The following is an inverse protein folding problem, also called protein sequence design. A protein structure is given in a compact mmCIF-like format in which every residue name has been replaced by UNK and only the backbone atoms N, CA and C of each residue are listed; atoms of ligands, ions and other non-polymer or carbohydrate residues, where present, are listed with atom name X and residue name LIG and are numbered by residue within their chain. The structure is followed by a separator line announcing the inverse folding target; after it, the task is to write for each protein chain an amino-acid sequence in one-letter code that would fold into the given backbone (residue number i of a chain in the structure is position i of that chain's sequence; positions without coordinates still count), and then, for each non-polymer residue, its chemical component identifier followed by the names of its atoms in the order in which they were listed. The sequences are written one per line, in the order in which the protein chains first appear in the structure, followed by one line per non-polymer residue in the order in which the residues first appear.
data_IF_496774577321
#
_entry.id   IF_496774577321
#
_cell.length_a   1.000
_cell.length_b   1.000
_cell.length_c   1.000
_cell.angle_alpha   90.00
_cell.angle_beta   90.00
_cell.angle_gamma   90.00
#
_symmetry.space_group_name_H-M   'P 1'
#
loop_
_entity.id
_entity.type
_entity.pdbx_description
1 polymer ?
#
# COMPACT_ATOMS: atom_id res chain seq x y z
N UNK A 1 7.42 -21.76 5.05
CA UNK A 1 6.84 -21.32 5.57
C UNK A 1 5.94 -20.90 6.25
N UNK A 2 6.06 -20.82 8.00
CA UNK A 2 5.43 -21.12 8.77
C UNK A 2 4.63 -19.77 9.31
N UNK A 3 3.58 -19.50 9.27
CA UNK A 3 2.83 -17.84 9.73
C UNK A 3 2.28 -18.12 11.19
N UNK A 4 2.31 -17.59 11.96
CA UNK A 4 1.39 -17.15 13.74
C UNK A 4 1.14 -15.93 13.24
N UNK A 5 -0.41 -16.04 12.68
CA UNK A 5 -0.91 -14.39 12.51
C UNK A 5 -1.38 -14.26 14.07
N UNK A 6 -1.43 -14.42 14.89
CA UNK A 6 -1.75 -14.40 16.34
C UNK A 6 -0.94 -13.13 17.03
N UNK A 7 1.17 -13.88 17.05
CA UNK A 7 2.13 -13.48 17.38
C UNK A 7 2.74 -12.53 16.88
N UNK A 8 2.51 -12.25 14.66
CA UNK A 8 3.09 -11.76 14.07
C UNK A 8 4.14 -12.15 13.55
N UNK A 9 4.33 -13.76 13.66
CA UNK A 9 5.49 -14.36 12.96
C UNK A 9 5.57 -14.99 12.06
N UNK A 10 6.78 -14.61 11.36
CA UNK A 10 6.96 -15.67 10.61
C UNK A 10 8.49 -16.49 10.35
N UNK A 11 8.13 -18.03 9.71
CA UNK A 11 9.38 -18.92 9.96
C UNK A 11 9.27 -19.44 8.52
N UNK A 12 11.06 -19.10 8.47
CA UNK A 12 11.73 -19.64 7.31
C UNK A 12 12.65 -20.97 7.66
N UNK A 13 11.90 -21.83 6.70
CA UNK A 13 12.83 -23.23 6.76
C UNK A 13 14.00 -23.29 5.49
N UNK A 14 15.39 -23.63 6.27
CA UNK A 14 16.37 -23.83 5.10
C UNK A 14 15.71 -25.21 4.60
N UNK A 15 15.25 -25.16 3.53
CA UNK A 15 15.27 -26.38 2.84
C UNK A 15 16.41 -27.70 2.60
N UNK A 16 17.44 -26.94 2.49
CA UNK A 16 18.75 -27.97 2.06
C UNK A 16 19.38 -28.16 3.85
N UNK A 17 18.73 -27.48 4.87
CA UNK A 17 19.74 -27.73 6.18
C UNK A 17 18.83 -28.96 6.94
N UNK A 18 20.31 -29.53 7.94
CA UNK A 18 20.32 -30.74 8.10
C UNK A 18 18.91 -30.88 9.37
N UNK A 19 18.48 -31.99 10.03
CA UNK A 19 17.09 -31.72 10.58
C UNK A 19 17.30 -31.11 11.91
N UNK A 20 18.62 -30.75 12.29
CA UNK A 20 18.88 -29.99 13.43
C UNK A 20 18.97 -28.37 13.03
N UNK A 21 18.95 -27.92 12.56
CA UNK A 21 19.25 -26.48 11.74
C UNK A 21 17.72 -25.69 12.60
N UNK A 22 17.45 -24.85 13.58
CA UNK A 22 16.20 -24.21 13.52
C UNK A 22 16.01 -23.82 12.48
N UNK A 23 14.72 -23.35 12.07
CA UNK A 23 13.97 -22.12 11.49
C UNK A 23 14.46 -20.72 11.69
N UNK A 24 14.91 -19.68 11.17
CA UNK A 24 14.88 -18.57 11.14
C UNK A 24 13.15 -17.99 11.57
N UNK A 25 13.27 -17.18 12.98
CA UNK A 25 12.06 -16.17 13.01
C UNK A 25 12.08 -14.99 12.68
N UNK A 26 11.59 -14.44 12.52
CA UNK A 26 11.19 -13.29 12.29
C UNK A 26 9.65 -12.56 12.87
N UNK A 27 9.29 -11.25 13.56
CA UNK A 27 8.22 -10.47 13.89
C UNK A 27 8.11 -9.48 13.35
N UNK A 28 6.95 -8.85 13.19
CA UNK A 28 6.00 -7.78 12.49
C UNK A 28 4.88 -7.23 13.29
N UNK A 29 4.82 -6.23 12.88
CA UNK A 29 2.99 -5.29 13.67
C UNK A 29 2.00 -6.36 13.51
N UNK A 30 2.14 -6.72 12.29
CA UNK A 30 1.05 -8.29 11.30
C UNK A 30 1.75 -8.89 10.39
N UNK A 31 0.75 -10.31 10.17
CA UNK A 31 1.16 -11.24 9.54
C UNK A 31 0.20 -11.66 8.82
N UNK A 32 0.33 -11.99 7.30
CA UNK A 32 -0.75 -12.21 6.32
C UNK A 32 -0.53 -13.13 6.34
N UNK A 33 -1.41 -14.31 5.79
CA UNK A 33 -1.12 -15.75 5.01
C UNK A 33 -2.23 -16.03 3.95
N UNK A 34 -1.72 -16.98 2.89
CA UNK A 34 -1.99 -17.06 1.78
C UNK A 34 -4.19 -17.49 1.88
N UNK A 35 -4.24 -17.17 3.44
CA UNK A 35 -6.59 -17.45 3.20
C UNK A 35 -6.96 -16.05 3.96
N UNK A 36 -6.01 -15.05 3.84
CA UNK A 36 -6.15 -13.51 4.40
C UNK A 36 -6.67 -13.13 3.56
N UNK A 37 -8.12 -12.13 3.36
CA UNK A 37 -8.97 -10.90 2.45
C UNK A 37 -8.34 -10.20 2.40
N UNK A 38 -8.51 -9.47 1.08
CA UNK A 38 -7.92 -8.03 0.62
C UNK A 38 -8.04 -7.34 2.00
N UNK A 39 -10.01 -7.39 2.02
CA UNK A 39 -10.40 -6.18 3.25
C UNK A 39 -9.85 -6.25 3.98
N UNK A 40 -9.15 -7.73 4.68
CA UNK A 40 -8.20 -7.68 5.96
C UNK A 40 -7.30 -7.47 6.13
N UNK A 41 -6.90 -7.20 5.17
CA UNK A 41 -5.06 -6.47 4.19
C UNK A 41 -5.34 -5.33 4.43
N UNK A 42 -6.50 -4.77 3.75
CA UNK A 42 -6.55 -2.77 4.27
C UNK A 42 -6.82 -2.57 5.35
N UNK A 43 -8.30 -3.27 6.74
CA UNK A 43 -8.13 -2.67 7.35
C UNK A 43 -7.18 -2.39 8.73
N UNK A 44 -6.14 -3.86 8.61
CA UNK A 44 -5.11 -3.99 8.98
C UNK A 44 -4.13 -2.96 8.87
N UNK A 45 -3.59 -2.97 7.94
CA UNK A 45 -2.32 -2.14 7.57
C UNK A 45 -2.85 -0.92 6.52
N UNK A 46 -3.90 -0.65 6.44
CA UNK A 46 -3.98 0.73 5.36
C UNK A 46 -5.33 1.60 5.96
N UNK A 47 -6.72 0.92 6.58
CA UNK A 47 -6.84 1.88 7.50
C UNK A 47 -6.68 3.25 8.19
N UNK A 48 -5.74 2.61 9.31
CA UNK A 48 -5.76 3.28 9.96
C UNK A 48 -5.12 4.90 9.53
N UNK A 49 -4.11 4.53 8.74
CA UNK A 49 -3.74 5.90 7.67
C UNK A 49 -4.28 6.50 6.54
N UNK A 50 -5.11 5.67 5.91
CA UNK A 50 -6.68 6.58 5.93
C UNK A 50 -7.11 7.31 6.48
N UNK A 51 -7.70 6.74 7.60
CA UNK A 51 -8.60 7.90 8.70
C UNK A 51 -7.08 8.82 9.18
N UNK A 52 -5.86 9.03 9.34
CA UNK A 52 -5.34 9.91 9.73
C UNK A 52 -4.98 10.75 8.48
N UNK A 53 -5.11 10.47 7.56
CA UNK A 53 -5.13 11.68 6.60
C UNK A 53 -6.50 12.12 6.38
N UNK A 54 -8.39 11.56 6.42
CA UNK A 54 -8.65 12.21 6.60
C UNK A 54 -8.62 13.57 7.88
N UNK A 55 -7.74 12.97 8.86
CA UNK A 55 -7.81 14.16 10.00
C UNK A 55 -6.41 15.31 9.74
N UNK A 56 -6.36 14.93 8.17
CA UNK A 56 -4.89 16.24 7.65
C UNK A 56 -3.82 15.62 7.87
N UNK A 57 -3.49 14.21 8.17
CA UNK A 57 -2.02 13.47 8.66
C UNK A 57 -1.66 13.23 6.67
N UNK A 58 -0.40 13.54 7.35
CA UNK A 58 0.28 12.69 5.52
C UNK A 58 0.40 10.95 5.70
N UNK A 59 -0.39 10.30 4.97
CA UNK A 59 0.14 9.23 4.75
C UNK A 59 0.72 8.04 3.62
N UNK A 60 1.28 7.13 3.64
CA UNK A 60 2.55 6.33 2.87
C UNK A 60 1.98 5.06 3.48
N UNK A 61 1.71 4.17 1.63
CA UNK A 61 1.41 2.70 1.89
C UNK A 61 2.38 2.17 0.53
N UNK A 62 3.39 1.20 0.83
CA UNK A 62 4.54 1.19 -0.35
C UNK A 62 4.51 0.04 -0.27
N UNK A 63 4.56 -1.32 -1.37
CA UNK A 63 4.60 -2.50 -1.09
C UNK A 63 6.07 -3.09 -1.42
N UNK A 64 6.40 -3.19 -0.98
CA UNK A 64 8.03 -4.14 -1.04
C UNK A 64 7.97 -5.71 -1.11
N UNK A 65 8.79 -6.18 -2.42
CA UNK A 65 9.04 -7.74 -2.34
C UNK A 65 9.76 -7.86 -3.91
N UNK A 66 10.20 -9.24 -4.13
CA UNK A 66 10.26 -10.03 -5.26
C UNK A 66 9.50 -9.70 -6.33
N UNK A 67 9.89 -9.75 -7.65
CA UNK A 67 9.32 -9.60 -8.60
C UNK A 67 8.22 -11.25 -8.51
N UNK A 68 6.95 -11.16 -8.33
CA UNK A 68 5.27 -12.40 -8.61
C UNK A 68 5.16 -12.42 -6.87
N UNK A 69 5.74 -11.91 -5.97
CA UNK A 69 5.07 -11.80 -4.69
C UNK A 69 4.24 -11.54 -4.56
N UNK A 70 3.37 -10.42 -5.03
CA UNK A 70 2.16 -10.32 -5.06
C UNK A 70 1.66 -8.61 -4.64
N UNK A 71 2.71 -7.88 -5.08
CA UNK A 71 3.22 -6.32 -4.63
C UNK A 71 1.92 -5.44 -4.98
N UNK A 72 1.60 -6.11 -6.90
CA UNK A 72 0.58 -5.46 -7.32
C UNK A 72 -0.91 -5.69 -6.84
N UNK A 73 -0.65 -7.11 -6.65
CA UNK A 73 -2.08 -7.58 -5.87
C UNK A 73 -2.97 -7.21 -4.86
N UNK A 74 -1.88 -6.61 -3.82
CA UNK A 74 -2.21 -6.34 -2.76
C UNK A 74 -2.15 -4.60 -3.25
N UNK A 75 -1.67 -4.06 -3.77
CA UNK A 75 -1.96 -2.47 -4.23
C UNK A 75 -3.39 -2.00 -4.75
N UNK A 76 -3.17 -2.78 -6.11
CA UNK A 76 -4.29 -2.65 -6.95
C UNK A 76 -5.40 -3.86 -6.80
N UNK A 77 -4.79 -4.82 -6.24
CA UNK A 77 -6.30 -6.02 -6.46
C UNK A 77 -6.79 -6.62 -7.83
N UNK A 78 -7.93 -7.04 -7.99
CA UNK A 78 -8.80 -7.11 -9.35
C UNK A 78 -9.96 -6.11 -8.74
N UNK A 79 -10.19 -5.54 -9.85
CA UNK A 79 -11.44 -4.64 -9.84
C UNK A 79 -12.69 -5.59 -9.63
N UNK A 80 -13.19 -7.17 -10.10
CA UNK A 80 -14.28 -7.76 -10.15
C UNK A 80 -13.57 -8.81 -9.53
N UNK A 81 -14.27 -9.60 -8.58
CA UNK A 81 -15.17 -9.29 -7.87
C UNK A 81 -14.78 -7.83 -6.90
N UNK A 82 -15.70 -7.73 -6.06
CA UNK A 82 -14.89 -6.33 -4.85
C UNK A 82 -14.08 -6.94 -3.92
N UNK A 83 -14.24 -8.11 -3.65
CA UNK A 83 -13.70 -8.94 -2.42
C UNK A 83 -12.06 -9.30 -3.00
N UNK A 84 -11.83 -8.84 -3.91
CA UNK A 84 -10.61 -9.22 -4.46
C UNK A 84 -9.55 -7.65 -4.80
N UNK A 85 -10.22 -6.59 -4.39
CA UNK A 85 -9.75 -5.12 -4.75
C UNK A 85 -8.90 -4.97 -3.75
N UNK A 86 -7.96 -3.97 -4.10
CA UNK A 86 -6.74 -4.10 -3.02
C UNK A 86 -6.55 -2.86 -2.54
N UNK A 87 -5.58 -2.12 -1.90
CA UNK A 87 -5.55 -1.08 -0.61
C UNK A 87 -5.72 0.18 -1.72
N UNK A 88 -5.64 0.00 -2.81
CA UNK A 88 -5.80 1.92 -3.73
C UNK A 88 -7.65 2.26 -3.66
N UNK A 89 -7.87 0.97 -4.20
CA UNK A 89 -9.62 1.24 -4.89
C UNK A 89 -10.25 1.10 -3.63
N UNK A 90 -10.34 0.26 -2.45
CA UNK A 90 -10.23 0.25 -1.16
C UNK A 90 -10.08 1.68 -0.41
N UNK A 91 -9.33 2.44 -0.54
CA UNK A 91 -9.17 3.63 0.08
C UNK A 91 -9.96 4.76 -0.42
N UNK A 92 -9.91 4.44 -1.95
CA UNK A 92 -10.66 5.31 -2.65
C UNK A 92 -12.52 5.74 -2.21
N UNK A 93 -12.85 4.08 -1.75
CA UNK A 93 -14.34 4.08 -1.25
C UNK A 93 -14.18 4.76 0.13
N UNK A 94 -13.43 3.97 1.19
CA UNK A 94 -13.30 4.35 2.36
C UNK A 94 -13.18 6.16 2.70
N UNK A 95 -12.61 7.28 1.98
CA UNK A 95 -12.16 8.62 1.38
C UNK A 95 -13.42 8.83 1.10
N UNK A 96 -14.23 8.36 0.24
CA UNK A 96 -15.82 8.89 -0.50
C UNK A 96 -16.68 8.76 0.57
N UNK A 97 -17.15 7.30 1.51
CA UNK A 97 -17.65 7.21 2.55
C UNK A 97 -17.45 8.17 3.63
N UNK A 98 -16.63 8.44 3.70
CA UNK A 98 -16.35 9.41 5.10
C UNK A 98 -16.37 11.26 4.72
N UNK A 99 -16.17 11.34 3.42
CA UNK A 99 -16.77 12.86 3.38
C UNK A 99 -18.71 12.88 2.87
N UNK A 100 -19.01 11.77 2.09
CA UNK A 100 -20.11 11.88 2.18
C UNK A 100 -20.96 11.58 3.73
N UNK A 101 -20.11 11.15 4.59
CA UNK A 101 -20.93 11.27 6.18
C UNK A 101 -20.09 12.10 6.91
N UNK A 102 -19.51 13.49 6.17
CA UNK A 102 -18.97 14.49 7.28
C UNK A 102 -20.26 15.88 6.69
N UNK A 103 -20.68 16.41 7.75
CA UNK A 103 -21.59 17.26 7.63
C UNK A 103 -21.07 18.60 7.36
N UNK A 104 -19.82 18.73 8.39
CA UNK A 104 -19.11 19.93 8.93
C UNK A 104 -18.01 20.73 8.48
N UNK A 105 -17.66 19.80 6.80
CA UNK A 105 -16.38 20.34 6.03
C UNK A 105 -16.91 20.18 4.34
N UNK A 106 -16.09 21.16 3.79
CA UNK A 106 -15.86 21.28 2.75
C UNK A 106 -14.84 19.97 1.85
N UNK A 107 -14.56 19.49 1.61
CA UNK A 107 -13.38 18.24 0.97
C UNK A 107 -13.03 18.64 -0.69
N UNK A 108 -11.95 18.81 -0.66
CA UNK A 108 -11.21 18.75 -2.70
C UNK A 108 -10.65 17.76 -2.16
N UNK A 109 -10.70 16.64 -3.52
CA UNK A 109 -9.81 15.49 -3.62
C UNK A 109 -9.06 15.76 -4.71
N UNK A 110 -7.96 15.45 -4.93
CA UNK A 110 -7.32 15.45 -6.26
C UNK A 110 -6.04 14.37 -5.68
N UNK A 111 -6.00 13.55 -7.06
CA UNK A 111 -5.14 12.73 -7.33
C UNK A 111 -3.84 12.92 -8.89
N UNK A 112 -2.76 12.27 -7.96
CA UNK A 112 -1.80 12.26 -9.22
C UNK A 112 -0.98 10.94 -9.35
N UNK A 113 -0.66 10.77 -10.22
CA UNK A 113 -0.15 9.19 -10.80
C UNK A 113 0.84 9.49 -11.83
N UNK A 114 1.81 8.69 -10.73
CA UNK A 114 3.86 8.59 -11.49
C UNK A 114 4.37 7.89 -11.31
N UNK A 115 4.87 7.26 -12.69
CA UNK A 115 6.33 6.25 -12.90
C UNK A 115 7.81 6.92 -12.53
N UNK A 116 8.40 6.27 -12.13
CA UNK A 116 9.69 6.25 -11.74
C UNK A 116 10.03 5.20 -12.46
N UNK A 117 10.89 5.95 -13.66
CA UNK A 117 11.17 4.15 -14.45
C UNK A 117 12.91 4.75 -14.99
N UNK A 118 13.46 4.04 -15.01
CA UNK A 118 15.41 4.45 -15.13
C UNK A 118 15.70 5.85 -14.71
N UNK A 119 15.54 6.00 -13.19
CA UNK A 119 15.63 7.46 -13.03
C UNK A 119 14.89 8.90 -13.79
N UNK A 120 13.89 8.32 -14.64
CA UNK A 120 12.78 9.42 -15.09
C UNK A 120 11.46 9.38 -14.43
N UNK A 121 11.00 10.60 -13.58
CA UNK A 121 9.78 10.95 -13.22
C UNK A 121 8.69 10.81 -14.84
N UNK A 122 7.61 9.65 -14.91
CA UNK A 122 6.91 10.44 -15.98
C UNK A 122 5.85 10.24 -15.01
N UNK A 123 4.57 11.64 -15.86
CA UNK A 123 2.93 11.65 -14.95
C UNK A 123 2.40 11.02 -16.08
N UNK A 124 1.55 9.61 -15.75
CA UNK A 124 0.55 8.99 -15.99
C UNK A 124 -0.66 8.97 -16.69
N UNK A 125 -1.07 10.40 -15.95
CA UNK A 125 -2.48 10.81 -16.31
C UNK A 125 -1.98 12.36 -17.37
N UNK A 126 -1.17 12.75 -17.51
CA UNK A 126 -1.08 13.82 -18.36
C UNK A 126 -1.20 13.55 -19.78
N UNK A 127 -1.29 14.30 -20.65
CA UNK A 127 -1.31 13.95 -22.10
C UNK A 127 0.08 13.90 -22.83
N UNK A 128 1.31 14.42 -22.48
CA UNK A 128 2.10 13.80 -22.92
C UNK A 128 3.34 12.82 -22.17
N UNK A 129 2.46 11.39 -22.24
CA UNK A 129 3.18 10.58 -21.24
C UNK A 129 4.98 10.48 -21.51
N UNK A 130 5.57 11.63 -22.52
CA UNK A 130 6.86 11.47 -22.70
C UNK A 130 7.70 12.73 -21.95
N UNK A 131 6.84 13.44 -21.80
CA UNK A 131 7.46 14.71 -20.58
C UNK A 131 7.83 14.25 -19.79
N UNK A 132 9.20 14.95 -19.36
CA UNK A 132 9.70 14.32 -18.12
C UNK A 132 9.66 15.46 -17.03
N UNK A 133 9.28 14.69 -15.62
CA UNK A 133 9.22 15.94 -14.69
C UNK A 133 10.46 15.84 -13.63
N UNK A 134 10.99 16.89 -13.34
CA UNK A 134 11.77 17.17 -12.49
C UNK A 134 11.12 17.41 -10.97
N UNK A 135 12.22 16.64 -9.87
CA UNK A 135 11.84 16.68 -8.71
C UNK A 135 12.27 18.22 -8.13
N UNK A 136 11.54 18.91 -7.23
CA UNK A 136 11.90 20.86 -7.22
C UNK A 136 11.89 20.56 -5.77
N UNK A 137 12.22 21.31 -4.51
CA UNK A 137 12.57 21.82 -3.33
C UNK A 137 11.99 22.98 -3.37
N UNK A 138 11.13 23.38 -2.17
CA UNK A 138 10.76 24.74 -1.85
C UNK A 138 10.78 25.03 0.23
N UNK A 139 11.29 26.14 0.25
CA UNK A 139 10.92 25.64 1.59
C UNK A 139 9.51 25.98 2.47
N UNK A 140 8.67 26.16 1.60
CA UNK A 140 6.96 26.44 2.04
C UNK A 140 6.21 25.05 1.82
N UNK A 141 6.99 23.82 1.15
CA UNK A 141 5.99 22.88 0.59
C UNK A 141 6.78 21.42 0.61
N UNK A 142 8.45 21.93 1.12
CA UNK A 142 9.02 20.36 0.83
C UNK A 142 9.90 20.16 -0.42
N UNK A 143 9.93 19.10 -0.84
CA UNK A 143 10.25 17.90 -1.98
C UNK A 143 9.04 17.79 -2.68
N UNK A 144 8.94 18.17 -4.04
CA UNK A 144 7.20 17.89 -4.86
C UNK A 144 7.97 17.57 -6.02
N UNK A 145 6.74 17.56 -6.96
CA UNK A 145 7.28 17.13 -8.61
C UNK A 145 6.17 18.25 -9.36
#
# INVERSE_FOLDING_TARGET
VDMNLQTGEVMIKNPKADKTEPPKQYTFDSVFDWNTAQIDVYNNAARPIVDSVMEGYNGTVFAYGQTGTGKTFSMKGIDEPPELRGIIPNSFQHVFDAIDASEDADFLVRASFLEIYNEEIRDLLGKNSQSRLEVKESVDTGVYV
#
